data_IF_833822720930
#
_entry.id   IF_833822720930
#
_cell.length_a   1.000
_cell.length_b   1.000
_cell.length_c   1.000
_cell.angle_alpha   90.00
_cell.angle_beta   90.00
_cell.angle_gamma   90.00
#
_symmetry.space_group_name_H-M   'P 1'
#
loop_
_entity.id
_entity.type
_entity.pdbx_description
1 polymer ?
#
# COMPACT_ATOMS: atom_id res chain seq x y z
N UNK A 1 1.25 -65.46 24.23
CA UNK A 1 2.18 -63.70 24.14
C UNK A 1 0.69 -62.80 23.59
N UNK A 2 0.91 -61.47 24.02
CA UNK A 2 0.27 -60.36 23.76
C UNK A 2 -1.10 -60.33 24.64
N UNK A 3 -0.95 -59.53 25.47
CA UNK A 3 -2.09 -58.31 26.43
C UNK A 3 -2.00 -57.36 26.04
N UNK A 4 -3.49 -57.27 25.55
CA UNK A 4 -4.12 -56.48 25.55
C UNK A 4 -5.11 -55.43 26.55
N UNK A 5 -4.28 -54.43 27.19
CA UNK A 5 -4.37 -53.54 27.81
C UNK A 5 -4.86 -52.07 27.63
N UNK A 6 -5.87 -51.86 28.06
CA UNK A 6 -6.59 -50.23 28.09
C UNK A 6 -6.55 -49.30 29.35
N UNK A 7 -5.49 -48.29 28.93
CA UNK A 7 -5.22 -47.35 30.31
C UNK A 7 -6.17 -46.06 29.27
N UNK A 8 -7.13 -46.05 30.47
CA UNK A 8 -7.98 -45.15 31.29
C UNK A 8 -6.89 -44.09 32.01
N UNK A 9 -7.37 -42.47 31.34
CA UNK A 9 -6.88 -41.75 33.19
C UNK A 9 -7.79 -40.37 32.07
N UNK A 10 -9.20 -40.40 32.96
CA UNK A 10 -9.27 -39.50 34.42
C UNK A 10 -8.58 -38.13 34.41
N UNK A 11 -9.86 -37.25 34.14
CA UNK A 11 -9.79 -36.01 34.79
C UNK A 11 -8.32 -35.34 35.15
N UNK A 12 -8.37 -34.21 34.22
CA UNK A 12 -8.69 -32.48 34.77
C UNK A 12 -9.06 -31.63 34.08
N UNK A 13 -10.40 -31.55 34.88
CA UNK A 13 -11.05 -29.57 34.54
C UNK A 13 -10.04 -28.99 35.54
N UNK A 14 -9.01 -28.13 34.92
CA UNK A 14 -8.44 -27.09 35.47
C UNK A 14 -8.81 -25.64 34.36
N UNK A 15 -9.52 -24.82 35.47
CA UNK A 15 -9.87 -23.65 34.56
C UNK A 15 -8.26 -22.66 34.99
N UNK A 16 -7.43 -23.15 33.56
CA UNK A 16 -6.33 -22.07 33.89
C UNK A 16 -6.78 -21.03 33.26
N UNK A 17 -7.22 -19.89 34.27
CA UNK A 17 -6.86 -18.41 33.40
C UNK A 17 -5.82 -18.10 33.15
N UNK A 18 -5.49 -17.89 31.53
CA UNK A 18 -4.50 -17.47 30.82
C UNK A 18 -4.44 -16.64 30.90
N UNK A 19 -3.45 -15.86 31.80
CA UNK A 19 -3.91 -14.35 31.79
C UNK A 19 -3.47 -13.78 30.35
N UNK A 20 -4.10 -12.92 30.17
CA UNK A 20 -4.15 -12.27 28.75
C UNK A 20 -2.54 -11.27 29.13
N UNK A 21 -1.53 -12.05 28.39
CA UNK A 21 0.02 -10.83 28.33
C UNK A 21 -0.60 -10.28 26.92
N UNK A 22 -0.84 -8.77 28.08
CA UNK A 22 -0.52 -8.02 27.55
C UNK A 22 0.42 -7.89 26.78
N UNK A 23 0.83 -8.33 25.47
CA UNK A 23 2.32 -8.06 24.70
C UNK A 23 1.91 -6.44 24.46
N UNK A 24 3.53 -5.99 25.14
CA UNK A 24 3.81 -4.73 25.09
C UNK A 24 4.32 -4.47 23.47
N UNK A 25 3.16 -3.21 23.21
CA UNK A 25 3.42 -3.47 21.76
C UNK A 25 5.04 -3.32 21.38
N UNK A 26 5.33 -4.03 19.91
CA UNK A 26 6.76 -4.43 20.03
C UNK A 26 7.73 -2.97 20.06
N UNK A 27 8.52 -2.60 20.95
CA UNK A 27 9.18 -1.51 21.15
C UNK A 27 10.25 -1.58 18.89
N UNK A 28 9.77 -0.28 19.02
CA UNK A 28 10.40 0.14 17.50
C UNK A 28 11.97 -0.18 17.99
N UNK A 29 12.33 -0.69 17.35
CA UNK A 29 14.06 -1.05 16.83
C UNK A 29 14.54 0.16 16.34
N UNK A 30 15.22 1.03 17.20
CA UNK A 30 15.79 2.14 16.90
C UNK A 30 16.65 1.59 16.27
N UNK A 31 17.18 2.21 14.88
CA UNK A 31 17.94 2.56 13.94
C UNK A 31 19.18 2.72 13.73
N UNK A 32 19.89 2.33 14.11
CA UNK A 32 21.26 2.77 14.08
C UNK A 32 21.72 3.70 13.43
N UNK A 33 21.30 5.26 13.49
CA UNK A 33 22.36 6.34 12.25
C UNK A 33 23.55 5.78 11.94
N UNK A 34 23.78 6.00 10.71
CA UNK A 34 25.26 5.44 10.11
C UNK A 34 26.47 6.63 11.03
N UNK A 35 27.44 5.48 11.30
CA UNK A 35 28.48 6.58 11.91
C UNK A 35 29.25 7.61 11.55
N UNK A 36 28.55 8.71 12.21
CA UNK A 36 29.32 10.06 11.53
C UNK A 36 28.50 10.85 10.38
N UNK A 37 27.15 10.32 10.68
CA UNK A 37 26.21 11.06 9.29
C UNK A 37 26.70 12.68 9.72
N UNK A 38 26.26 13.09 10.75
CA UNK A 38 26.09 14.49 11.50
C UNK A 38 27.61 15.09 10.81
N UNK A 39 28.52 15.05 9.96
CA UNK A 39 29.52 15.41 9.37
C UNK A 39 29.35 15.47 7.73
N UNK A 40 28.21 14.64 7.22
CA UNK A 40 27.83 14.22 5.99
C UNK A 40 26.62 15.21 5.18
N UNK A 41 26.15 16.10 5.83
CA UNK A 41 24.61 16.96 5.57
C UNK A 41 24.89 17.14 4.04
N UNK A 42 24.18 16.78 3.46
CA UNK A 42 24.07 17.34 2.40
C UNK A 42 23.68 18.69 2.96
N UNK A 43 24.65 20.15 2.03
CA UNK A 43 24.37 21.50 2.33
C UNK A 43 23.00 21.64 1.59
N UNK A 44 22.36 22.50 1.52
CA UNK A 44 21.21 23.40 0.90
C UNK A 44 19.67 22.92 0.77
N UNK A 45 19.40 22.04 2.28
CA UNK A 45 18.52 21.85 2.30
C UNK A 45 18.03 22.41 4.18
N UNK A 46 16.90 22.72 4.51
CA UNK A 46 16.61 23.32 5.46
C UNK A 46 15.30 22.25 6.02
N UNK A 47 14.77 21.16 6.71
CA UNK A 47 15.90 21.02 7.56
C UNK A 47 16.79 20.26 6.92
N UNK A 48 17.94 19.58 6.64
CA UNK A 48 18.83 18.72 6.58
C UNK A 48 18.00 17.44 6.02
N UNK A 49 18.18 16.70 4.97
CA UNK A 49 17.91 15.58 4.84
C UNK A 49 17.96 14.20 5.59
N UNK A 50 19.25 14.06 5.89
CA UNK A 50 19.65 13.02 6.52
C UNK A 50 19.26 13.30 8.18
N UNK A 51 19.05 14.53 8.50
CA UNK A 51 18.14 14.53 9.73
C UNK A 51 16.93 14.16 9.60
N UNK A 52 16.04 14.69 8.88
CA UNK A 52 14.91 14.13 9.01
C UNK A 52 14.49 12.03 8.54
N UNK A 53 15.63 12.15 7.91
CA UNK A 53 15.89 10.51 7.46
C UNK A 53 15.67 9.54 8.94
N UNK A 54 17.03 10.45 10.12
CA UNK A 54 17.53 9.73 11.02
C UNK A 54 16.76 10.04 12.24
N UNK A 55 16.04 11.21 12.43
CA UNK A 55 15.16 11.59 14.00
C UNK A 55 13.99 11.52 13.42
N UNK A 56 13.05 12.04 12.15
CA UNK A 56 11.83 11.98 12.22
C UNK A 56 11.29 10.62 12.04
N UNK A 57 10.48 10.27 13.60
CA UNK A 57 9.52 9.11 13.85
C UNK A 57 8.60 9.12 12.91
N UNK A 58 7.91 8.23 12.25
CA UNK A 58 6.60 8.30 11.40
C UNK A 58 6.23 8.28 12.49
N UNK A 59 5.46 9.52 12.51
CA UNK A 59 4.38 10.14 13.40
C UNK A 59 2.75 9.58 13.04
N UNK A 60 2.27 9.18 13.95
CA UNK A 60 0.99 8.48 13.50
C UNK A 60 -0.32 9.65 13.66
N UNK A 61 -0.45 10.51 12.79
CA UNK A 61 -1.37 11.57 12.69
C UNK A 61 -1.56 12.29 11.13
N UNK A 62 -2.36 13.05 11.39
CA UNK A 62 -2.56 13.85 9.80
C UNK A 62 -1.61 15.00 10.07
N UNK A 63 -1.33 15.25 10.78
CA UNK A 63 -0.72 16.61 11.07
C UNK A 63 1.03 16.79 10.82
N UNK A 64 1.34 15.43 11.04
CA UNK A 64 2.68 14.83 10.88
C UNK A 64 3.09 14.61 9.56
N UNK A 65 1.68 13.91 8.88
CA UNK A 65 1.54 13.48 7.46
C UNK A 65 2.20 15.37 6.69
N UNK A 66 1.04 15.82 6.69
CA UNK A 66 1.01 17.31 5.99
C UNK A 66 2.52 17.97 6.50
N UNK A 67 2.93 18.57 7.60
CA UNK A 67 3.86 18.81 7.84
C UNK A 67 5.13 18.58 7.31
N UNK A 68 5.33 17.03 6.96
CA UNK A 68 6.59 16.24 6.01
C UNK A 68 6.53 16.74 4.62
N UNK A 69 4.55 16.95 4.25
CA UNK A 69 5.08 17.33 2.72
C UNK A 69 5.46 18.78 2.53
N UNK A 70 5.26 19.41 3.49
CA UNK A 70 5.48 20.65 3.34
C UNK A 70 7.26 21.13 2.91
N UNK A 71 7.76 20.26 4.06
CA UNK A 71 9.42 20.24 4.47
C UNK A 71 9.52 19.34 2.85
N UNK A 72 9.29 18.50 2.49
CA UNK A 72 9.79 18.56 1.59
C UNK A 72 9.66 18.64 -0.24
N UNK A 73 8.77 19.71 -0.03
CA UNK A 73 8.38 20.66 -0.91
C UNK A 73 9.38 21.73 -0.73
N UNK A 74 10.29 22.21 0.52
CA UNK A 74 10.91 23.14 0.60
C UNK A 74 12.30 22.71 -0.04
N UNK A 75 12.61 21.80 -0.24
CA UNK A 75 13.84 20.81 -0.21
C UNK A 75 14.01 21.11 -1.81
N UNK A 76 13.32 22.05 -2.74
CA UNK A 76 13.69 21.93 -4.02
C UNK A 76 13.36 20.97 -5.26
N UNK A 77 13.69 21.10 -6.09
CA UNK A 77 14.10 20.21 -7.35
C UNK A 77 15.17 19.28 -6.86
N UNK A 78 16.07 19.76 -6.53
CA UNK A 78 17.74 18.88 -6.38
C UNK A 78 17.48 17.72 -5.43
N UNK A 79 16.16 17.95 -4.47
CA UNK A 79 15.75 16.62 -3.33
C UNK A 79 15.98 15.11 -3.98
N UNK A 80 15.29 15.10 -5.33
CA UNK A 80 14.94 13.86 -5.51
C UNK A 80 15.91 13.14 -5.52
N UNK A 81 17.52 13.51 -6.71
CA UNK A 81 18.82 13.05 -6.59
C UNK A 81 19.36 12.53 -5.42
N UNK A 82 19.39 13.62 -4.89
CA UNK A 82 20.10 13.80 -3.24
C UNK A 82 19.30 11.83 -2.24
N UNK A 83 17.91 12.21 -2.10
CA UNK A 83 17.62 10.72 -1.90
C UNK A 83 17.97 9.70 -2.44
N UNK A 84 18.01 9.62 -3.86
CA UNK A 84 18.03 8.73 -4.58
C UNK A 84 19.44 8.25 -4.35
N UNK A 85 20.44 9.11 -4.04
CA UNK A 85 22.32 8.40 -4.01
C UNK A 85 22.27 8.11 -2.36
N UNK A 86 21.10 8.53 -1.11
CA UNK A 86 21.48 7.95 -0.38
C UNK A 86 20.71 6.29 -0.24
N UNK A 87 19.86 6.47 -0.87
CA UNK A 87 19.23 5.25 -1.69
C UNK A 87 19.96 4.34 -1.97
N UNK A 88 20.62 4.64 -2.56
CA UNK A 88 21.74 3.48 -3.31
C UNK A 88 23.24 3.16 -2.02
N UNK A 89 23.27 4.50 -1.45
CA UNK A 89 24.47 4.24 -0.02
C UNK A 89 24.13 3.03 0.62
N UNK A 90 25.27 2.18 0.59
CA UNK A 90 25.01 0.79 1.73
C UNK A 90 25.24 1.22 3.12
N UNK A 91 25.45 2.48 3.44
CA UNK A 91 25.48 2.76 4.71
C UNK A 91 24.25 3.57 4.95
N UNK A 92 23.28 3.45 3.84
CA UNK A 92 21.87 4.05 4.94
C UNK A 92 20.67 2.86 4.38
N UNK A 93 21.33 2.19 4.09
CA UNK A 93 20.78 0.30 3.75
C UNK A 93 19.57 0.09 4.41
N UNK A 94 19.54 0.34 5.97
CA UNK A 94 18.84 0.15 7.49
C UNK A 94 17.21 1.72 7.24
N UNK A 95 17.74 2.15 6.44
CA UNK A 95 17.03 3.50 6.38
C UNK A 95 16.49 3.70 5.05
N UNK A 96 16.55 2.82 3.97
CA UNK A 96 16.16 2.40 2.80
C UNK A 96 14.58 2.82 2.30
N UNK A 97 13.55 2.01 2.98
CA UNK A 97 12.38 2.61 3.63
C UNK A 97 11.67 3.62 3.34
N UNK A 98 12.46 4.39 4.46
CA UNK A 98 12.43 5.90 5.00
C UNK A 98 12.40 7.19 3.49
N UNK A 99 13.55 6.30 3.06
CA UNK A 99 13.99 7.01 1.82
C UNK A 99 13.20 7.11 0.78
N UNK A 100 12.81 5.95 0.65
CA UNK A 100 12.08 5.71 -0.62
C UNK A 100 10.53 6.17 -0.35
N UNK A 101 10.23 6.47 1.15
CA UNK A 101 8.81 7.08 1.10
C UNK A 101 9.30 8.97 1.04
N UNK A 102 10.16 8.83 1.67
CA UNK A 102 10.57 10.79 1.10
C UNK A 102 10.76 11.01 -0.09
N UNK A 103 11.03 9.97 -1.19
CA UNK A 103 11.36 10.21 -2.66
C UNK A 103 10.01 10.06 -3.10
N UNK A 104 8.90 9.49 -2.83
CA UNK A 104 7.43 9.57 -3.13
C UNK A 104 6.83 10.70 -2.88
N UNK A 105 7.03 11.56 -2.50
CA UNK A 105 6.70 12.95 -2.11
C UNK A 105 7.51 13.86 -2.41
N UNK A 106 8.39 13.73 -3.57
CA UNK A 106 9.06 14.67 -3.88
C UNK A 106 8.55 14.95 -5.19
N UNK A 107 8.03 15.90 -5.96
CA UNK A 107 6.86 16.22 -6.92
C UNK A 107 7.88 16.70 -8.13
N UNK A 108 8.31 16.07 -8.92
CA UNK A 108 9.31 16.14 -10.10
C UNK A 108 9.24 15.27 -11.27
N UNK A 109 9.41 15.64 -12.69
CA UNK A 109 9.26 14.68 -13.66
C UNK A 109 10.21 13.68 -13.81
N UNK A 110 12.05 13.80 -13.05
CA UNK A 110 12.36 13.04 -12.54
C UNK A 110 12.13 11.90 -11.70
N UNK A 111 11.72 12.34 -10.73
CA UNK A 111 10.82 11.06 -10.34
C UNK A 111 9.66 9.99 -10.82
N UNK A 112 8.93 11.21 -11.04
CA UNK A 112 8.09 10.19 -12.10
C UNK A 112 8.87 8.80 -12.76
N UNK A 113 9.63 9.54 -13.80
CA UNK A 113 10.79 8.43 -14.98
C UNK A 113 10.99 7.12 -13.86
N UNK A 114 11.98 7.88 -12.58
CA UNK A 114 12.16 6.94 -11.97
C UNK A 114 11.19 5.78 -11.73
N UNK A 115 10.00 6.03 -10.62
CA UNK A 115 9.05 5.01 -10.44
C UNK A 115 8.29 4.20 -12.00
N UNK A 116 8.01 4.95 -12.86
CA UNK A 116 7.78 4.22 -13.86
C UNK A 116 8.72 3.33 -14.40
N UNK A 117 9.38 3.77 -14.43
CA UNK A 117 11.04 2.63 -15.02
C UNK A 117 10.90 1.46 -13.94
N UNK A 118 10.60 2.05 -12.86
CA UNK A 118 10.60 0.74 -11.86
C UNK A 118 9.80 0.00 -12.00
N UNK A 119 8.33 0.60 -12.02
CA UNK A 119 7.21 -0.11 -12.13
C UNK A 119 7.03 -1.26 -13.51
N UNK A 120 7.70 -0.43 -14.47
CA UNK A 120 7.90 -1.16 -16.24
C UNK A 120 8.59 -2.55 -16.04
N UNK A 121 9.97 -2.47 -14.68
CA UNK A 121 11.27 -3.40 -14.74
C UNK A 121 10.36 -4.54 -13.94
N UNK A 122 9.86 -3.90 -12.74
CA UNK A 122 8.96 -5.21 -12.33
C UNK A 122 7.64 -5.95 -12.95
N UNK A 123 7.12 -5.46 -13.56
CA UNK A 123 6.55 -5.99 -14.42
C UNK A 123 6.73 -7.33 -16.04
N UNK A 124 7.96 -6.90 -16.32
CA UNK A 124 9.19 -7.81 -16.93
C UNK A 124 9.96 -8.70 -16.22
N UNK A 125 9.84 -8.76 -14.57
CA UNK A 125 11.10 -9.80 -13.86
C UNK A 125 9.73 -11.24 -13.29
N UNK A 126 10.25 -12.20 -13.51
CA UNK A 126 9.14 -12.93 -13.06
C UNK A 126 9.33 -13.07 -11.59
N UNK A 127 7.79 -12.99 -10.80
CA UNK A 127 7.78 -12.61 -9.59
C UNK A 127 8.40 -14.10 -8.58
N UNK A 128 8.59 -15.58 -8.86
CA UNK A 128 9.58 -16.41 -8.25
C UNK A 128 10.57 -16.45 -7.58
N UNK A 129 11.74 -14.74 -7.95
CA UNK A 129 13.07 -14.41 -7.63
C UNK A 129 13.08 -13.21 -6.50
N UNK A 130 11.99 -12.99 -5.83
CA UNK A 130 12.17 -11.79 -4.88
C UNK A 130 11.67 -12.24 -3.58
N UNK A 131 12.62 -12.09 -2.69
CA UNK A 131 12.09 -12.06 -1.12
C UNK A 131 11.25 -11.40 -0.99
N UNK A 132 10.88 -10.47 -1.53
CA UNK A 132 9.48 -9.29 -0.74
C UNK A 132 8.76 -9.92 -1.98
N UNK A 133 7.24 -11.24 -1.64
CA UNK A 133 6.97 -11.64 -2.80
C UNK A 133 5.67 -10.66 -3.18
N UNK A 134 5.71 -9.19 -3.09
CA UNK A 134 4.94 -8.22 -3.15
C UNK A 134 5.62 -7.12 -3.67
N UNK A 135 6.81 -7.01 -4.91
CA UNK A 135 7.50 -6.16 -5.38
C UNK A 135 7.15 -5.33 -6.73
N UNK A 136 6.06 -6.49 -7.37
CA UNK A 136 5.39 -5.78 -8.49
C UNK A 136 4.32 -4.77 -7.51
N UNK A 137 3.61 -5.16 -6.48
CA UNK A 137 2.86 -4.67 -6.54
C UNK A 137 2.91 -3.44 -5.52
N UNK A 138 4.10 -3.39 -4.51
CA UNK A 138 4.96 -1.77 -4.11
C UNK A 138 5.27 -1.40 -5.27
N UNK A 139 5.73 -1.25 -6.32
CA UNK A 139 6.56 -0.68 -7.42
C UNK A 139 5.09 -0.22 -8.34
N UNK A 140 4.22 -0.43 -8.53
CA UNK A 140 2.77 -0.01 -9.10
C UNK A 140 2.19 0.72 -7.99
N UNK A 141 1.93 0.12 -6.45
CA UNK A 141 1.59 1.49 -5.67
C UNK A 141 2.42 2.94 -5.66
N UNK A 142 3.77 2.62 -5.78
CA UNK A 142 4.81 3.83 -5.72
C UNK A 142 4.07 4.36 -6.68
N UNK A 143 4.65 4.18 -7.82
CA UNK A 143 3.97 4.92 -9.31
C UNK A 143 2.48 5.66 -9.04
N UNK A 144 1.64 4.72 -8.64
CA UNK A 144 0.49 5.52 -8.48
C UNK A 144 0.44 6.51 -7.21
N UNK A 145 0.90 6.43 -6.37
CA UNK A 145 0.78 7.53 -5.33
C UNK A 145 1.59 9.27 -5.76
N UNK A 146 2.93 8.56 -6.63
CA UNK A 146 3.23 9.84 -7.13
C UNK A 146 2.52 10.11 -8.41
N UNK A 147 1.75 9.66 -9.15
CA UNK A 147 1.14 10.08 -9.96
C UNK A 147 -0.07 8.90 -10.47
N UNK A 148 -1.23 9.18 -10.34
CA UNK A 148 -2.19 8.24 -10.72
C UNK A 148 -2.62 8.15 -12.34
N UNK A 149 -2.30 9.57 -12.63
CA UNK A 149 -2.32 9.55 -14.21
C UNK A 149 -1.28 8.41 -14.98
N UNK A 150 -0.28 8.91 -14.98
CA UNK A 150 0.72 7.76 -15.18
C UNK A 150 0.71 6.20 -15.13
N UNK A 151 -0.33 5.94 -13.95
CA UNK A 151 -0.41 4.87 -13.33
C UNK A 151 -1.65 4.11 -14.55
N UNK A 152 -2.60 5.10 -14.42
CA UNK A 152 -4.10 4.30 -15.56
C UNK A 152 -3.10 4.39 -16.81
N UNK A 153 -2.24 5.26 -17.25
CA UNK A 153 -1.86 4.82 -18.96
C UNK A 153 -0.72 3.50 -19.11
N UNK A 154 -0.24 3.47 -17.57
CA UNK A 154 0.96 2.19 -17.75
C UNK A 154 -0.59 0.41 -17.57
N UNK A 155 -1.59 1.13 -16.58
CA UNK A 155 -2.74 -0.29 -16.22
C UNK A 155 -3.38 -0.05 -17.63
N UNK A 156 -3.75 0.68 -18.35
CA UNK A 156 -4.24 0.54 -19.82
C UNK A 156 -3.20 0.14 -20.97
N UNK A 157 -2.24 0.31 -21.26
CA UNK A 157 -0.91 -0.46 -21.85
C UNK A 157 -1.28 -2.20 -21.93
N UNK A 158 -0.74 -2.77 -20.23
CA UNK A 158 0.07 -3.53 -20.14
C UNK A 158 -0.98 -4.59 -20.01
N UNK A 159 -2.29 -4.05 -19.21
CA UNK A 159 -2.95 -5.24 -18.89
C UNK A 159 -3.39 -6.14 -19.30
N UNK A 160 -4.43 -5.53 -20.70
CA UNK A 160 -4.77 -6.23 -21.71
C UNK A 160 -3.77 -7.98 -22.39
N UNK A 161 -2.74 -7.80 -22.31
CA UNK A 161 -1.68 -8.44 -22.62
C UNK A 161 -0.75 -9.09 -21.12
N UNK A 162 -1.29 -8.83 -20.45
CA UNK A 162 -0.37 -9.44 -18.74
C UNK A 162 -0.74 -10.77 -18.34
N UNK A 163 0.32 -11.65 -18.26
CA UNK A 163 0.07 -13.07 -17.51
C UNK A 163 -0.80 -12.45 -16.19
N UNK A 164 -1.08 -14.29 -15.79
CA UNK A 164 -2.52 -13.91 -14.06
C UNK A 164 -1.55 -13.01 -13.24
N UNK A 165 0.03 -13.74 -13.50
CA UNK A 165 0.58 -12.96 -11.98
C UNK A 165 0.69 -11.78 -12.11
N UNK A 166 1.12 -11.10 -12.90
CA UNK A 166 0.59 -9.42 -13.69
C UNK A 166 -0.13 -8.87 -13.37
N UNK A 167 -1.39 -9.32 -13.54
CA UNK A 167 -2.95 -8.78 -13.40
C UNK A 167 -3.36 -8.56 -12.13
N UNK A 168 -3.29 -9.86 -11.30
CA UNK A 168 -3.69 -9.23 -9.77
C UNK A 168 -2.80 -8.30 -9.41
N UNK A 169 -1.52 -8.05 -9.36
CA UNK A 169 -1.23 -7.12 -8.86
C UNK A 169 -1.97 -5.44 -9.14
N UNK A 170 -2.08 -5.56 -10.67
CA UNK A 170 -2.22 -4.42 -11.21
C UNK A 170 -3.82 -3.77 -11.03
N UNK A 171 -4.62 -5.09 -10.65
CA UNK A 171 -6.13 -4.79 -10.51
C UNK A 171 -6.02 -4.00 -8.79
N UNK A 172 -5.27 -4.91 -7.99
CA UNK A 172 -5.20 -4.58 -6.49
C UNK A 172 -5.10 -2.89 -6.62
N UNK A 173 -4.18 -2.62 -7.27
CA UNK A 173 -3.45 -1.06 -6.88
C UNK A 173 -4.35 -0.11 -8.06
N UNK A 174 -5.18 -0.86 -8.94
CA UNK A 174 -6.25 -0.29 -9.21
C UNK A 174 -7.72 0.05 -8.75
N UNK A 175 -7.96 -0.73 -8.12
CA UNK A 175 -8.94 -0.65 -6.98
C UNK A 175 -8.81 0.52 -6.44
N UNK A 176 -7.75 1.20 -5.91
CA UNK A 176 -7.60 1.94 -5.05
C UNK A 176 -7.98 3.21 -5.51
N UNK A 177 -8.23 3.41 -7.24
CA UNK A 177 -9.08 4.66 -6.86
C UNK A 177 -10.60 4.19 -7.00
N UNK A 178 -11.13 3.45 -6.36
CA UNK A 178 -12.59 3.82 -6.00
C UNK A 178 -12.56 4.90 -4.51
N UNK A 179 -11.47 5.18 -3.95
CA UNK A 179 -11.23 5.50 -2.78
C UNK A 179 -11.59 7.50 -3.22
N UNK A 180 -11.35 7.67 -4.78
CA UNK A 180 -10.94 9.14 -4.96
C UNK A 180 -12.12 9.09 -5.64
N UNK A 181 -13.13 10.27 -4.71
CA UNK A 181 -14.30 10.58 -5.13
C UNK A 181 -14.64 10.96 -6.62
N UNK A 182 -13.38 11.95 -7.29
CA UNK A 182 -13.80 12.36 -8.40
C UNK A 182 -13.32 11.47 -9.41
N UNK A 183 -12.73 10.35 -9.51
CA UNK A 183 -12.64 9.35 -10.27
C UNK A 183 -12.97 7.41 -9.93
N UNK A 184 -13.83 7.40 -8.77
CA UNK A 184 -13.91 6.10 -8.66
C UNK A 184 -15.49 5.69 -9.16
N UNK A 185 -16.39 6.24 -9.96
CA UNK A 185 -17.61 6.28 -10.89
C UNK A 185 -16.83 5.82 -11.99
N UNK A 186 -15.51 6.49 -12.49
CA UNK A 186 -15.17 5.58 -13.52
C UNK A 186 -14.06 4.53 -13.69
N UNK A 187 -13.69 4.37 -12.70
CA UNK A 187 -13.50 2.93 -12.33
C UNK A 187 -13.64 2.17 -11.65
N UNK A 188 -14.99 2.34 -11.41
CA UNK A 188 -16.26 1.08 -11.04
C UNK A 188 -16.49 0.97 -12.28
N UNK A 189 -17.11 1.65 -13.28
CA UNK A 189 -17.10 1.30 -14.49
C UNK A 189 -16.07 0.33 -15.47
N UNK A 190 -15.04 0.82 -15.49
CA UNK A 190 -14.23 0.02 -16.00
C UNK A 190 -13.63 -1.24 -15.45
N UNK A 191 -13.83 -1.55 -13.92
CA UNK A 191 -13.52 -2.92 -12.79
C UNK A 191 -14.82 -3.33 -13.35
N UNK A 192 -16.28 -2.93 -13.57
CA UNK A 192 -16.95 -3.95 -13.98
C UNK A 192 -17.35 -4.57 -16.11
N UNK A 193 -16.57 -3.67 -16.81
CA UNK A 193 -16.44 -4.01 -18.09
C UNK A 193 -14.92 -5.56 -17.72
N UNK A 194 -13.81 -5.12 -16.70
CA UNK A 194 -13.19 -6.38 -17.04
C UNK A 194 -13.39 -7.53 -16.02
N UNK A 195 -14.30 -7.47 -15.04
CA UNK A 195 -15.22 -8.33 -14.57
C UNK A 195 -16.49 -9.23 -15.47
N UNK A 196 -17.09 -8.89 -16.04
CA UNK A 196 -17.88 -9.51 -16.69
C UNK A 196 -17.12 -10.15 -18.38
N UNK A 197 -16.13 -9.75 -18.88
CA UNK A 197 -15.05 -10.13 -19.46
C UNK A 197 -14.29 -11.32 -19.02
N UNK A 198 -13.78 -11.03 -17.66
CA UNK A 198 -12.65 -12.26 -17.14
C UNK A 198 -13.53 -13.58 -16.60
N UNK A 199 -12.48 -14.34 -17.15
CA UNK A 199 -13.05 -15.57 -16.93
C UNK A 199 -12.02 -16.09 -15.30
N UNK A 200 -11.03 -15.38 -15.19
CA UNK A 200 -10.46 -16.07 -14.18
C UNK A 200 -11.24 -15.09 -13.39
N UNK A 201 -11.36 -16.60 -11.60
CA UNK A 201 -12.38 -16.38 -10.72
C UNK A 201 -11.71 -15.69 -9.49
N UNK A 202 -10.43 -15.53 -9.60
CA UNK A 202 -10.00 -14.75 -8.83
C UNK A 202 -10.08 -13.26 -9.05
N UNK A 203 -9.99 -12.81 -10.38
CA UNK A 203 -10.10 -11.42 -11.42
C UNK A 203 -11.44 -10.73 -10.45
N UNK A 204 -12.24 -11.75 -10.68
CA UNK A 204 -14.00 -11.46 -11.09
C UNK A 204 -13.96 -11.10 -9.29
N UNK A 205 -12.93 -12.17 -8.14
CA UNK A 205 -13.39 -11.92 -6.90
C UNK A 205 -12.68 -10.59 -5.90
N UNK A 206 -11.27 -10.51 -6.85
CA UNK A 206 -10.76 -8.92 -6.31
C UNK A 206 -11.91 -7.93 -6.85
N UNK A 207 -12.20 -7.41 -8.18
CA UNK A 207 -12.99 -7.17 -8.37
C UNK A 207 -14.41 -6.63 -7.72
N UNK A 208 -14.92 -7.67 -7.71
CA UNK A 208 -16.67 -7.89 -6.87
C UNK A 208 -16.46 -7.87 -5.73
N UNK A 209 -15.26 -8.09 -4.50
CA UNK A 209 -15.10 -7.78 -3.45
C UNK A 209 -15.04 -5.89 -3.35
N UNK A 210 -14.34 -5.14 -4.22
CA UNK A 210 -13.76 -3.76 -4.36
C UNK A 210 -15.29 -3.43 -4.78
N UNK A 211 -15.65 -3.58 -5.80
CA UNK A 211 -17.32 -2.65 -5.86
C UNK A 211 -17.86 -2.77 -5.04
N UNK A 212 -17.70 -3.90 -4.04
CA UNK A 212 -19.17 -4.04 -2.92
C UNK A 212 -18.86 -3.45 -2.15
N UNK A 213 -17.51 -3.05 -1.55
CA UNK A 213 -16.80 -2.22 -0.76
C UNK A 213 -17.87 -0.60 -1.31
N UNK A 214 -17.41 -0.18 -2.51
CA UNK A 214 -17.67 1.20 -2.82
C UNK A 214 -19.25 1.12 -2.55
N UNK A 215 -19.43 -0.06 -3.52
CA UNK A 215 -21.47 0.57 -3.55
C UNK A 215 -22.03 0.79 -1.86
N UNK A 216 -21.24 0.06 -1.26
CA UNK A 216 -21.77 0.13 0.33
C UNK A 216 -21.10 1.46 0.94
N UNK A 217 -20.11 1.95 0.59
CA UNK A 217 -19.40 3.33 0.78
C UNK A 217 -20.96 4.50 0.28
N UNK A 218 -20.91 3.91 -0.82
CA UNK A 218 -21.74 5.15 -1.56
C UNK A 218 -23.56 5.08 -1.17
N UNK A 219 -23.93 4.04 -0.50
CA UNK A 219 -24.93 3.92 0.58
C UNK A 219 -25.26 4.34 1.79
N UNK A 220 -23.98 4.49 1.98
CA UNK A 220 -24.01 5.35 3.81
C UNK A 220 -23.80 6.52 3.61
N UNK A 221 -23.18 7.05 2.16
CA UNK A 221 -23.39 8.42 2.15
C UNK A 221 -24.58 9.04 1.78
N UNK A 222 -25.55 8.15 0.92
CA UNK A 222 -26.93 8.78 0.97
C UNK A 222 -27.94 9.48 2.14
N UNK A 223 -28.45 10.12 1.94
CA UNK A 223 -29.29 11.20 2.65
C UNK A 223 -30.87 9.92 3.13
N UNK A 224 -30.49 9.60 4.70
CA UNK A 224 -31.41 8.88 5.39
C UNK A 224 -32.64 9.08 4.61
N UNK A 225 -33.14 10.22 4.16
CA UNK A 225 -34.21 10.06 3.74
C UNK A 225 -34.17 8.90 2.48
N UNK A 226 -33.46 9.25 1.64
CA UNK A 226 -33.92 8.23 0.35
C UNK A 226 -33.67 6.36 0.78
N UNK A 227 -33.32 6.65 1.72
CA UNK A 227 -32.71 5.26 2.16
C UNK A 227 -34.30 4.49 2.45
N UNK A 228 -34.89 5.37 3.81
CA UNK A 228 -36.19 5.34 3.82
C UNK A 228 -37.37 5.41 3.22
N UNK A 229 -37.24 6.06 2.03
CA UNK A 229 -38.31 6.32 1.18
C UNK A 229 -37.80 4.68 0.14
N UNK A 230 -37.04 4.55 -0.06
CA UNK A 230 -36.94 3.18 -0.77
C UNK A 230 -37.54 1.68 -0.31
N UNK A 231 -36.74 1.80 0.90
CA UNK A 231 -37.31 0.17 1.46
C UNK A 231 -38.72 0.59 2.12
N UNK A 232 -39.68 1.63 2.26
CA UNK A 232 -40.84 2.34 2.49
C UNK A 232 -41.57 1.73 0.93
N UNK A 233 -40.77 1.84 -0.37
CA UNK A 233 -41.19 1.14 -1.51
C UNK A 233 -41.34 -0.14 -1.90
N UNK A 234 -40.09 -0.54 -0.91
CA UNK A 234 -40.57 -2.69 -1.38
C UNK A 234 -41.43 -3.15 -0.50
N UNK A 235 -41.35 -2.51 0.65
CA UNK A 235 -42.88 -2.80 1.71
C UNK A 235 -44.13 -2.46 1.13
N UNK A 236 -44.23 -1.52 -0.02
CA UNK A 236 -45.34 -2.07 -1.02
C UNK A 236 -45.55 -2.88 -2.65
N UNK A 237 -44.78 -3.65 -2.92
CA UNK A 237 -45.19 -4.34 -3.50
C UNK A 237 -45.10 -5.99 -3.01
N UNK A 238 -46.20 -6.25 -3.75
CA UNK A 238 -46.81 -7.86 -3.14
C UNK A 238 -45.70 -9.05 -3.70
#
# INVERSE_FOLDING_TARGET
MRRLVPVASIFMLGFGVGGVQALSPPVPVQRAAPIGWETRITPGFDPPIEYEIVYAQPGYGEESAKSRKEIIASWGPNAFGVLKALAEDPAWAAFRPDIESLMQEVVSEEALDYFETRARNALETPTAQTPDGNALQNALHQLRRVNAVRFRELFDEVFPGAGAEARKPLLYVFTADLLNDTQAAACATRLRAIRDSSTDEKERQIIGSALTNYETRLRADEPMQRILDAERGKEKQP
#
